data_IF_934187111697
#
_entry.id   IF_934187111697
#
_cell.length_a   1.000
_cell.length_b   1.000
_cell.length_c   1.000
_cell.angle_alpha   90.00
_cell.angle_beta   90.00
_cell.angle_gamma   90.00
#
_symmetry.space_group_name_H-M   'P 1'
#
loop_
_entity.id
_entity.type
_entity.pdbx_description
1 polymer ?
#
# COMPACT_ATOMS: atom_id res chain seq x y z
N UNK A 1 16.44 11.89 -16.83
CA UNK A 1 15.47 10.43 -17.19
C UNK A 1 14.34 11.23 -18.04
N UNK A 2 13.35 10.22 -18.80
CA UNK A 2 12.36 10.42 -19.48
C UNK A 2 11.21 12.00 -18.69
N UNK A 3 11.29 11.08 -17.28
CA UNK A 3 10.53 11.88 -16.30
C UNK A 3 10.91 13.14 -16.03
N UNK A 4 12.38 13.10 -15.73
CA UNK A 4 12.98 14.52 -15.36
C UNK A 4 12.64 15.55 -16.34
N UNK A 5 12.63 15.03 -17.63
CA UNK A 5 12.18 16.12 -18.86
C UNK A 5 11.16 16.50 -19.01
N UNK A 6 10.26 15.93 -19.01
CA UNK A 6 8.60 16.25 -18.63
C UNK A 6 7.85 16.95 -17.71
N UNK A 7 8.78 16.84 -16.35
CA UNK A 7 8.44 17.94 -15.15
C UNK A 7 9.50 19.24 -15.42
N UNK A 8 10.64 19.24 -16.17
CA UNK A 8 10.97 20.28 -16.23
C UNK A 8 10.99 21.29 -17.26
N UNK A 9 9.69 20.69 -18.69
CA UNK A 9 9.28 21.56 -19.67
C UNK A 9 8.87 22.04 -19.42
N UNK A 10 9.14 23.85 -20.42
CA UNK A 10 8.49 24.76 -20.36
C UNK A 10 7.34 25.16 -20.40
N UNK A 11 6.55 24.15 -21.84
CA UNK A 11 5.18 24.13 -22.45
C UNK A 11 4.76 23.17 -21.58
N UNK A 12 4.99 22.48 -20.63
CA UNK A 12 4.00 21.60 -20.24
C UNK A 12 3.12 22.42 -19.27
N UNK A 13 1.65 22.52 -19.09
CA UNK A 13 1.36 23.45 -18.06
C UNK A 13 0.33 22.49 -16.93
N UNK A 14 0.89 20.95 -16.90
CA UNK A 14 0.20 19.99 -15.71
C UNK A 14 1.36 18.76 -15.70
N UNK A 15 1.27 18.33 -14.47
CA UNK A 15 2.24 17.19 -14.10
C UNK A 15 0.77 16.39 -13.11
N UNK A 16 0.53 14.74 -13.56
CA UNK A 16 -0.14 14.31 -12.77
C UNK A 16 0.87 13.20 -12.37
N UNK A 17 0.94 12.38 -11.38
CA UNK A 17 1.88 11.37 -10.65
C UNK A 17 1.14 10.82 -9.44
N UNK A 18 1.54 9.69 -9.68
CA UNK A 18 1.18 8.69 -8.52
C UNK A 18 2.12 7.58 -8.61
N UNK A 19 2.80 7.54 -7.24
CA UNK A 19 4.13 7.18 -6.99
C UNK A 19 4.58 6.97 -5.56
N UNK A 20 5.90 7.18 -5.49
CA UNK A 20 6.71 7.50 -4.37
C UNK A 20 6.57 9.11 -3.69
N UNK A 21 6.30 9.48 -2.41
CA UNK A 21 7.01 10.83 -1.55
C UNK A 21 7.82 11.11 -2.39
N UNK A 22 8.91 10.50 -2.30
CA UNK A 22 10.31 11.12 -2.93
C UNK A 22 10.51 11.63 -4.14
N UNK A 23 10.31 10.74 -4.91
CA UNK A 23 9.83 11.39 -6.39
C UNK A 23 8.49 11.90 -6.67
N UNK A 24 7.90 12.34 -5.77
CA UNK A 24 6.63 13.56 -5.20
C UNK A 24 6.93 14.40 -5.21
N UNK A 25 8.37 14.79 -4.35
CA UNK A 25 9.03 16.25 -3.98
C UNK A 25 9.85 16.55 -5.82
N UNK A 26 10.33 15.68 -5.98
CA UNK A 26 11.07 16.23 -6.60
C UNK A 26 10.69 16.85 -8.21
N UNK A 27 9.38 16.00 -8.47
CA UNK A 27 8.21 16.85 -9.42
C UNK A 27 7.91 18.08 -9.24
N UNK A 28 7.62 18.42 -7.70
CA UNK A 28 7.03 19.87 -7.31
C UNK A 28 8.19 20.56 -7.70
N UNK A 29 9.73 20.39 -6.85
CA UNK A 29 10.33 21.09 -7.13
C UNK A 29 10.92 21.53 -8.54
N UNK A 30 10.52 20.65 -9.38
CA UNK A 30 10.95 20.71 -10.93
C UNK A 30 9.83 21.55 -11.73
N UNK A 31 8.78 21.43 -11.50
CA UNK A 31 7.56 22.31 -11.71
C UNK A 31 7.55 23.88 -11.18
N UNK A 32 8.20 24.05 -10.03
CA UNK A 32 8.34 25.19 -8.91
C UNK A 32 9.33 26.11 -9.52
N UNK A 33 10.41 25.13 -10.24
CA UNK A 33 11.79 25.88 -10.62
C UNK A 33 11.80 26.75 -12.15
N UNK A 34 10.46 25.90 -12.91
CA UNK A 34 10.32 26.26 -13.93
C UNK A 34 9.34 26.96 -14.61
N UNK A 35 8.18 27.15 -14.56
CA UNK A 35 7.02 27.44 -15.11
C UNK A 35 5.46 27.44 -14.00
N UNK A 36 5.69 26.68 -12.94
CA UNK A 36 4.85 26.97 -11.92
C UNK A 36 3.95 26.52 -12.23
N UNK A 37 4.13 25.05 -13.37
CA UNK A 37 3.39 24.03 -13.81
C UNK A 37 2.33 23.66 -12.49
N UNK A 38 1.12 23.55 -12.67
CA UNK A 38 0.19 22.42 -11.75
C UNK A 38 0.75 21.53 -11.25
N UNK A 39 0.56 20.49 -10.14
CA UNK A 39 0.86 19.17 -10.17
C UNK A 39 -0.33 18.77 -9.01
N UNK A 40 -0.46 17.78 -9.42
CA UNK A 40 -1.22 16.62 -8.70
C UNK A 40 -0.28 15.11 -8.34
N UNK A 41 -0.54 14.68 -6.99
CA UNK A 41 0.38 13.81 -6.29
C UNK A 41 -0.13 13.21 -5.39
N UNK A 42 -0.44 11.67 -5.90
CA UNK A 42 -0.98 10.42 -5.07
C UNK A 42 0.72 10.01 -4.64
N UNK A 43 0.70 9.41 -3.05
CA UNK A 43 2.32 9.58 -2.52
C UNK A 43 2.33 8.24 -2.15
N UNK A 44 1.11 7.27 -1.69
CA UNK A 44 0.96 6.60 -0.80
C UNK A 44 0.22 6.35 0.44
N UNK A 45 0.69 6.07 1.75
CA UNK A 45 0.03 6.62 2.96
C UNK A 45 0.53 5.24 3.97
N UNK A 46 0.08 5.32 5.32
CA UNK A 46 0.34 4.67 6.46
C UNK A 46 -1.04 4.04 7.06
N UNK A 47 -2.07 3.43 6.11
CA UNK A 47 -3.44 3.64 6.29
C UNK A 47 -3.95 3.52 7.46
N UNK A 48 -4.60 3.76 8.67
CA UNK A 48 -4.98 3.20 9.82
C UNK A 48 -6.64 2.31 9.20
N UNK A 49 -6.74 1.28 9.96
CA UNK A 49 -7.82 0.87 10.41
C UNK A 49 -7.70 0.75 11.97
N UNK A 50 -9.21 1.33 12.79
CA UNK A 50 -9.10 1.34 14.19
C UNK A 50 -10.90 0.61 14.07
N UNK A 51 -10.39 -0.75 15.21
CA UNK A 51 -11.11 -1.63 15.58
C UNK A 51 -11.93 -1.56 16.85
N UNK A 52 -12.97 -1.17 17.46
CA UNK A 52 -13.47 -0.76 18.54
C UNK A 52 -14.42 -2.27 19.44
N UNK A 53 -14.23 -2.60 20.32
CA UNK A 53 -14.91 -3.32 21.24
C UNK A 53 -16.33 -3.70 21.06
N UNK A 54 -17.03 -3.01 19.97
CA UNK A 54 -18.26 -3.53 19.36
C UNK A 54 -18.49 -3.82 18.18
N UNK A 55 -17.45 -3.76 17.81
CA UNK A 55 -17.12 -4.61 15.80
C UNK A 55 -17.34 -5.93 16.39
N UNK A 56 -17.75 -6.52 15.08
CA UNK A 56 -17.70 -7.64 15.06
C UNK A 56 -16.53 -8.34 14.82
N UNK A 57 -15.95 -9.33 15.39
CA UNK A 57 -14.74 -9.39 15.76
C UNK A 57 -13.98 -10.35 14.28
N UNK A 58 -15.09 -11.31 13.69
CA UNK A 58 -14.52 -11.82 12.83
C UNK A 58 -14.40 -11.20 11.74
N UNK A 59 -15.76 -10.37 11.49
CA UNK A 59 -15.62 -9.29 10.06
C UNK A 59 -14.61 -8.30 10.17
N UNK A 60 -14.52 -7.89 11.35
CA UNK A 60 -12.99 -6.97 11.42
C UNK A 60 -11.88 -7.71 11.45
N UNK A 61 -11.76 -8.70 11.84
CA UNK A 61 -10.35 -9.55 11.25
C UNK A 61 -10.26 -9.73 9.58
N UNK A 62 -11.40 -10.34 9.18
CA UNK A 62 -11.29 -10.59 7.58
C UNK A 62 -11.25 -8.63 6.80
N UNK A 63 -11.96 -8.20 7.23
CA UNK A 63 -11.41 -6.86 6.63
C UNK A 63 -10.06 -6.39 6.96
N UNK A 64 -9.62 -6.53 7.80
CA UNK A 64 -8.07 -6.22 8.28
C UNK A 64 -6.96 -7.15 7.22
N UNK A 65 -7.31 -8.31 7.17
CA UNK A 65 -6.77 -9.49 6.83
C UNK A 65 -6.65 -9.09 5.27
N UNK A 66 -7.67 -8.48 4.28
CA UNK A 66 -7.92 -8.35 3.32
C UNK A 66 -7.41 -6.98 3.26
N UNK A 67 -7.77 -6.48 4.00
CA UNK A 67 -6.94 -4.46 3.78
C UNK A 67 -5.93 -4.98 3.53
N UNK A 68 -4.88 -5.45 4.09
CA UNK A 68 -3.45 -5.60 4.14
C UNK A 68 -2.98 -6.31 2.84
N UNK A 69 -3.45 -7.69 2.62
CA UNK A 69 -2.28 -8.76 1.78
C UNK A 69 -3.20 -8.58 0.81
N UNK A 70 -4.38 -8.06 0.45
CA UNK A 70 -5.01 -8.12 -1.02
C UNK A 70 -3.79 -7.44 -2.05
N UNK A 71 -3.72 -7.95 -3.41
CA UNK A 71 -2.48 -7.40 -4.30
C UNK A 71 -1.14 -7.41 -3.16
N UNK A 72 -1.45 -8.50 -2.26
CA UNK A 72 -0.22 -8.50 -1.64
C UNK A 72 0.47 -7.25 -0.82
N UNK A 73 -0.01 -6.42 -0.51
CA UNK A 73 -0.49 -5.40 0.06
C UNK A 73 0.52 -3.71 -0.60
N UNK A 74 0.61 -4.43 -2.08
CA UNK A 74 0.56 -3.47 -3.12
C UNK A 74 -0.43 -2.74 -3.69
N UNK A 75 -1.36 -1.88 -2.28
CA UNK A 75 -1.84 -0.84 -2.61
C UNK A 75 -1.64 0.37 -1.66
N UNK A 76 -1.90 1.50 -2.23
CA UNK A 76 -1.32 2.87 -1.55
C UNK A 76 -2.22 3.09 -0.35
N UNK A 77 -3.13 2.52 0.00
CA UNK A 77 -4.21 2.50 0.88
C UNK A 77 -4.70 1.10 2.07
N UNK A 78 -3.09 0.02 1.76
CA UNK A 78 -3.24 -1.09 2.16
C UNK A 78 -3.90 -0.59 3.80
N UNK A 79 -4.56 -1.08 4.50
CA UNK A 79 -5.03 -1.30 6.07
C UNK A 79 -3.33 -1.46 6.67
N UNK A 80 -2.35 -0.84 6.46
CA UNK A 80 -1.05 -1.25 7.17
C UNK A 80 -0.65 -0.52 8.50
N UNK A 81 -1.60 -0.73 9.17
CA UNK A 81 -1.40 -0.07 10.52
C UNK A 81 -3.02 -0.38 11.14
N UNK A 82 -2.74 -0.87 11.71
CA UNK A 82 -4.23 -1.44 12.65
C UNK A 82 -4.07 -0.84 14.43
N UNK A 83 -5.15 -0.65 14.74
CA UNK A 83 -5.19 0.43 16.14
C UNK A 83 -6.14 -0.63 16.86
N UNK A 84 -6.43 -1.42 17.80
CA UNK A 84 -7.66 -2.74 18.47
C UNK A 84 -7.73 -2.00 19.86
N UNK A 85 -8.88 -1.83 19.90
CA UNK A 85 -9.41 -1.60 21.61
C UNK A 85 -8.75 -2.75 22.18
N UNK A 86 -8.06 -2.88 23.43
CA UNK A 86 -7.43 -3.44 24.64
C UNK A 86 -8.10 -4.73 24.76
N UNK A 87 -9.68 -4.11 25.37
CA UNK A 87 -10.76 -5.40 25.60
C UNK A 87 -11.08 -6.27 25.09
N UNK A 88 -10.26 -6.01 23.13
CA UNK A 88 -10.46 -7.20 22.39
C UNK A 88 -9.42 -7.59 21.34
N UNK A 89 -8.08 -7.06 22.13
CA UNK A 89 -6.69 -7.29 21.20
C UNK A 89 -6.41 -8.41 21.34
N UNK A 90 -6.10 -9.03 22.07
CA UNK A 90 -6.01 -10.59 22.50
C UNK A 90 -6.59 -11.84 21.30
N UNK A 91 -8.01 -11.36 21.45
CA UNK A 91 -8.27 -12.18 20.39
C UNK A 91 -9.05 -11.67 19.09
N UNK A 92 -8.29 -10.56 18.73
CA UNK A 92 -8.52 -10.15 17.69
C UNK A 92 -6.82 -10.76 17.12
N UNK A 93 -5.60 -10.23 17.66
CA UNK A 93 -4.44 -11.01 17.04
C UNK A 93 -4.54 -12.54 16.97
N UNK A 94 -5.26 -13.38 17.93
CA UNK A 94 -5.46 -15.15 17.45
C UNK A 94 -6.32 -15.12 16.24
N UNK A 95 -7.01 -14.47 15.97
CA UNK A 95 -7.85 -14.71 14.67
C UNK A 95 -7.32 -14.34 13.58
N UNK A 96 -6.91 -12.65 13.72
CA UNK A 96 -6.00 -12.11 12.78
C UNK A 96 -4.78 -13.96 12.24
N UNK A 97 -4.02 -14.12 13.37
CA UNK A 97 -3.47 -15.05 12.84
C UNK A 97 -3.18 -16.57 12.04
N UNK A 98 -4.50 -16.64 12.51
CA UNK A 98 -5.09 -17.68 11.97
C UNK A 98 -5.63 -17.70 10.40
N UNK A 99 -6.17 -16.54 9.94
CA UNK A 99 -6.42 -15.95 8.89
C UNK A 99 -4.95 -15.26 8.16
N UNK A 100 -4.38 -15.26 8.58
CA UNK A 100 -2.37 -15.19 8.11
C UNK A 100 -1.87 -16.79 7.85
N UNK A 101 -1.95 -17.42 8.26
CA UNK A 101 -1.40 -18.66 8.93
C UNK A 101 -1.84 -19.49 7.61
N UNK A 102 -3.81 -19.84 7.04
CA UNK A 102 -4.51 -20.73 6.38
C UNK A 102 -3.97 -19.67 4.75
N UNK A 103 -3.40 -18.75 4.53
CA UNK A 103 -3.27 -17.10 3.48
C UNK A 103 -1.83 -18.13 2.67
N UNK A 104 -1.34 -18.40 3.61
CA UNK A 104 0.10 -19.03 3.88
C UNK A 104 0.26 -20.56 2.34
N UNK A 105 -0.81 -21.63 2.69
CA UNK A 105 -1.34 -22.40 1.55
C UNK A 105 -1.70 -22.12 0.49
N UNK A 106 -1.59 -20.74 0.04
CA UNK A 106 -2.25 -20.14 -1.01
C UNK A 106 -1.65 -19.09 -1.84
N UNK A 107 -0.27 -19.46 -1.34
CA UNK A 107 1.06 -18.56 -2.34
C UNK A 107 1.45 -18.92 -3.65
N UNK A 108 1.54 -18.67 -5.01
CA UNK A 108 1.02 -19.05 -6.35
C UNK A 108 1.23 -18.75 -7.40
N UNK A 109 1.14 -19.78 -8.41
CA UNK A 109 1.40 -18.39 -9.83
C UNK A 109 -0.13 -17.94 -9.28
N UNK A 110 -0.03 -16.81 -10.05
CA UNK A 110 -1.69 -15.96 -10.02
C UNK A 110 -2.54 -16.15 -11.05
N UNK A 111 -2.06 -17.22 -12.33
CA UNK A 111 -2.76 -17.67 -13.06
C UNK A 111 -3.63 -18.85 -12.75
N UNK A 112 -2.98 -19.71 -11.43
CA UNK A 112 -3.72 -20.89 -11.40
C UNK A 112 -5.01 -20.15 -9.82
N UNK A 113 -6.14 -20.88 -10.71
CA UNK A 113 -7.56 -20.38 -9.64
C UNK A 113 -7.19 -20.86 -8.15
N UNK A 114 -6.33 -21.75 -7.83
CA UNK A 114 -6.33 -21.41 -6.07
C UNK A 114 -5.62 -20.97 -5.63
N UNK A 115 -4.81 -19.80 -6.16
CA UNK A 115 -4.45 -18.72 -5.76
C UNK A 115 -4.30 -17.59 -5.04
N UNK A 116 -4.67 -17.57 -4.01
CA UNK A 116 -4.89 -16.17 -3.15
C UNK A 116 -4.02 -15.29 -3.24
N UNK A 117 -2.28 -15.25 -2.97
CA UNK A 117 -1.29 -14.28 -3.15
C UNK A 117 0.03 -14.62 -4.03
N UNK A 118 -0.12 -14.00 -4.84
CA UNK A 118 1.09 -13.69 -6.19
C UNK A 118 1.95 -13.10 -5.33
N UNK A 119 3.47 -12.81 -6.39
CA UNK A 119 4.43 -12.80 -6.15
C UNK A 119 4.30 -10.95 -5.92
N UNK A 120 5.66 -10.58 -5.43
CA UNK A 120 5.77 -8.82 -5.16
C UNK A 120 6.04 -8.85 -7.00
N UNK A 121 6.10 -7.18 -6.94
CA UNK A 121 6.46 -6.74 -8.56
C UNK A 121 7.33 -6.72 -8.92
N UNK A 122 8.55 -7.03 -8.29
CA UNK A 122 10.36 -7.20 -8.72
C UNK A 122 11.24 -8.07 -7.33
N UNK A 123 12.28 -7.95 -7.81
CA UNK A 123 13.31 -8.44 -6.67
C UNK A 123 13.75 -7.23 -5.59
N UNK A 124 13.67 -5.88 -6.43
CA UNK A 124 14.14 -5.38 -5.67
C UNK A 124 12.90 -4.10 -4.70
N UNK A 125 11.82 -4.55 -4.85
CA UNK A 125 10.90 -4.96 -3.73
C UNK A 125 10.81 -5.48 -2.85
N UNK A 126 11.15 -7.26 -3.41
CA UNK A 126 10.76 -7.97 -2.62
C UNK A 126 12.49 -8.38 -1.57
N UNK A 127 13.08 -7.98 -2.10
CA UNK A 127 14.72 -7.42 -1.28
C UNK A 127 14.38 -6.61 -0.20
N UNK A 128 14.02 -5.10 -0.63
CA UNK A 128 12.90 -4.14 0.44
C UNK A 128 12.14 -4.15 1.37
N UNK A 129 11.43 -5.10 1.31
CA UNK A 129 10.31 -6.08 2.60
C UNK A 129 11.22 -7.12 3.22
N UNK A 130 12.18 -7.70 3.07
CA UNK A 130 13.05 -8.66 3.55
C UNK A 130 13.67 -7.92 4.45
N UNK A 131 14.30 -6.84 4.38
CA UNK A 131 15.20 -5.94 4.88
C UNK A 131 14.82 -5.26 5.90
N UNK A 132 13.01 -5.25 6.11
CA UNK A 132 12.54 -4.45 6.93
C UNK A 132 12.68 -5.18 8.27
#
# INVERSE_FOLDING_TARGET
TAGAAICEHPEINKVSFTGSTEVGKLIQEAAGRTNTKRVNLELGGKSPLVIFPDADLDEAAQIAHIGLFANMGQYCVAASRLFVHEDIYDKFVAKAVQLAAHRRTQVGNPFDDTTEQGPQIDDEQFQKILGL
#
